data_IF_553973442355
#
_entry.id   IF_553973442355
#
_cell.length_a   1.000
_cell.length_b   1.000
_cell.length_c   1.000
_cell.angle_alpha   90.00
_cell.angle_beta   90.00
_cell.angle_gamma   90.00
#
_symmetry.space_group_name_H-M   'P 1'
#
loop_
_entity.id
_entity.type
_entity.pdbx_description
1 polymer ?
#
# COMPACT_ATOMS: atom_id res chain seq x y z
N UNK A 1 5.85 15.52 -7.49
CA UNK A 1 4.63 15.30 -6.79
C UNK A 1 4.65 14.24 -6.11
N UNK A 2 5.38 14.23 -4.44
CA UNK A 2 5.98 13.15 -4.06
C UNK A 2 4.46 12.52 -3.01
N UNK A 3 4.61 11.35 -3.12
CA UNK A 3 3.58 10.51 -1.70
C UNK A 3 2.11 10.66 -2.72
N UNK A 4 2.06 11.90 -3.41
CA UNK A 4 0.13 11.17 -4.07
C UNK A 4 0.70 9.87 -5.23
N UNK A 5 1.76 10.13 -6.19
CA UNK A 5 1.93 9.19 -7.17
C UNK A 5 1.60 7.92 -6.73
N UNK A 6 2.77 7.97 -5.74
CA UNK A 6 3.22 6.66 -5.28
C UNK A 6 1.79 6.12 -4.27
N UNK A 7 1.12 6.72 -3.61
CA UNK A 7 -0.02 5.93 -3.27
C UNK A 7 -1.16 5.46 -3.96
N UNK A 8 -1.27 6.25 -4.93
CA UNK A 8 -2.17 5.50 -6.35
C UNK A 8 -1.46 4.37 -7.39
N UNK A 9 -0.14 5.00 -7.26
CA UNK A 9 0.41 3.47 -7.74
C UNK A 9 0.33 2.06 -6.53
N UNK A 10 0.27 1.97 -5.47
CA UNK A 10 -0.01 1.10 -4.23
C UNK A 10 -1.29 0.95 -4.22
N UNK A 11 -2.04 1.97 -4.56
CA UNK A 11 -3.84 1.36 -4.59
C UNK A 11 -4.34 0.98 -6.13
N UNK A 12 -3.08 1.21 -6.67
CA UNK A 12 -3.66 0.25 -8.37
C UNK A 12 -3.27 -1.09 -8.37
N UNK A 13 -1.98 -1.72 -7.49
CA UNK A 13 -0.82 -2.54 -7.26
C UNK A 13 -1.99 -3.57 -6.40
N UNK A 14 -2.16 -2.77 -5.26
CA UNK A 14 -3.10 -3.73 -4.31
C UNK A 14 -4.62 -4.09 -4.93
N UNK A 15 -5.18 -2.80 -5.57
CA UNK A 15 -6.76 -3.44 -5.84
C UNK A 15 -6.12 -4.52 -7.02
N UNK A 16 -5.57 -4.65 -7.83
CA UNK A 16 -5.27 -5.34 -9.21
C UNK A 16 -5.08 -6.74 -8.26
N UNK A 17 -4.37 -6.95 -7.32
CA UNK A 17 -3.96 -8.03 -7.04
C UNK A 17 -5.21 -8.73 -5.87
N UNK A 18 -6.35 -8.01 -5.76
CA UNK A 18 -7.24 -7.81 -4.64
C UNK A 18 -6.97 -8.24 -2.90
N UNK A 19 -6.09 -6.78 -2.41
CA UNK A 19 -5.98 -7.01 -1.41
C UNK A 19 -6.58 -6.06 -0.71
N UNK A 20 -6.72 -6.62 0.76
CA UNK A 20 -7.66 -5.05 1.29
C UNK A 20 -6.64 -4.70 2.08
N UNK A 21 -7.17 -3.35 2.31
CA UNK A 21 -6.10 -2.61 3.57
C UNK A 21 -6.19 -1.52 2.81
N UNK A 22 -5.16 -0.42 3.07
CA UNK A 22 -4.99 1.30 3.07
C UNK A 22 -3.47 1.70 2.95
N UNK A 23 -3.36 2.83 2.30
CA UNK A 23 -2.19 3.56 2.43
C UNK A 23 -2.29 4.92 2.47
N UNK A 24 -1.57 5.47 3.24
CA UNK A 24 -1.72 6.82 4.10
C UNK A 24 -0.54 7.71 3.55
N UNK A 25 -0.72 8.63 3.95
CA UNK A 25 0.88 10.21 4.22
C UNK A 25 0.42 9.91 5.89
N UNK A 26 1.79 9.49 6.63
CA UNK A 26 2.45 10.19 7.59
C UNK A 26 2.47 11.91 7.78
N UNK A 27 2.68 12.09 8.66
CA UNK A 27 2.39 13.68 9.48
C UNK A 27 4.36 13.69 8.75
N UNK A 28 5.15 12.87 9.53
CA UNK A 28 6.43 12.93 9.05
C UNK A 28 6.82 12.93 7.55
N UNK A 29 6.04 13.02 6.59
CA UNK A 29 5.89 12.58 5.27
C UNK A 29 6.70 11.07 4.81
N UNK A 30 6.21 10.29 5.53
CA UNK A 30 6.49 8.72 5.61
C UNK A 30 5.07 8.26 4.70
N UNK A 31 4.99 7.10 4.08
CA UNK A 31 4.08 6.65 3.45
C UNK A 31 3.60 4.89 4.07
N UNK A 32 2.34 4.95 4.64
CA UNK A 32 2.61 4.04 5.54
C UNK A 32 1.38 3.02 4.92
N UNK A 33 1.60 1.57 5.01
CA UNK A 33 0.81 0.57 4.17
C UNK A 33 0.29 -0.39 5.04
N UNK A 34 -1.10 -0.50 5.17
CA UNK A 34 -1.61 -1.61 5.71
C UNK A 34 -2.62 -2.49 4.92
N UNK A 35 -2.22 -4.00 4.44
CA UNK A 35 -2.47 -4.82 3.70
C UNK A 35 -2.93 -6.23 4.35
N UNK A 36 -3.54 -6.90 3.85
CA UNK A 36 -4.11 -8.23 4.64
C UNK A 36 -4.28 -9.06 2.56
N UNK A 37 -4.31 -10.25 3.12
CA UNK A 37 -4.23 -11.24 1.86
C UNK A 37 -3.80 -12.61 1.77
N UNK A 38 -3.51 -13.07 1.12
CA UNK A 38 -2.55 -14.40 1.10
C UNK A 38 -1.09 -14.13 0.82
N UNK A 39 -0.36 -15.38 1.39
CA UNK A 39 1.30 -14.78 1.16
C UNK A 39 1.44 -14.72 0.02
N UNK A 40 0.55 -15.39 -1.41
CA UNK A 40 1.11 -15.53 -2.52
C UNK A 40 0.98 -13.24 -2.85
N UNK A 41 -0.10 -13.32 -2.90
CA UNK A 41 -0.91 -11.99 -2.95
C UNK A 41 0.17 -10.51 -2.29
N UNK A 42 0.74 -10.90 -0.83
CA UNK A 42 1.38 -9.78 -0.51
C UNK A 42 2.70 -9.87 -0.77
N UNK A 43 3.08 -10.93 -1.44
CA UNK A 43 4.19 -11.12 -2.12
C UNK A 43 4.56 -10.39 -3.65
N UNK A 44 3.40 -10.42 -4.40
CA UNK A 44 3.41 -10.24 -5.10
C UNK A 44 3.26 -8.39 -5.28
N UNK A 45 2.60 -8.18 -3.67
CA UNK A 45 2.63 -6.72 -3.91
C UNK A 45 3.94 -6.05 -3.66
N UNK A 46 4.70 -6.57 -2.34
CA UNK A 46 6.26 -6.47 -2.30
C UNK A 46 7.34 -6.53 -3.18
N UNK A 47 7.10 -7.12 -4.52
CA UNK A 47 7.64 -7.25 -5.47
C UNK A 47 7.11 -5.83 -6.55
N UNK A 48 5.65 -5.64 -6.75
CA UNK A 48 5.75 -4.02 -7.71
C UNK A 48 6.19 -3.21 -6.35
N UNK A 49 5.99 -3.46 -5.01
CA UNK A 49 6.89 -1.88 -4.70
C UNK A 49 8.22 -1.53 -4.69
N UNK A 50 8.99 -2.81 -4.89
CA UNK A 50 10.01 -2.57 -4.94
C UNK A 50 10.64 -2.19 -6.24
N UNK A 51 9.58 -2.16 -7.39
CA UNK A 51 10.06 -1.84 -8.58
C UNK A 51 9.75 -0.44 -8.97
N UNK A 52 8.40 0.45 -7.71
CA UNK A 52 8.25 1.47 -7.76
C UNK A 52 7.88 1.92 -9.21
N UNK A 53 7.30 3.55 -9.19
CA UNK A 53 6.62 4.29 -10.36
C UNK A 53 8.08 5.03 -10.47
N UNK A 54 8.49 5.22 -11.53
CA UNK A 54 9.67 6.20 -12.11
C UNK A 54 9.26 7.43 -11.63
N UNK A 55 9.71 8.35 -11.01
CA UNK A 55 9.98 9.55 -10.52
C UNK A 55 9.40 10.06 -9.03
N UNK A 56 9.26 8.38 -8.76
CA UNK A 56 8.31 9.03 -7.26
C UNK A 56 9.77 8.97 -6.54
N UNK A 57 9.46 10.19 -5.09
CA UNK A 57 10.06 10.12 -3.99
C UNK A 57 9.43 9.66 -3.06
N UNK A 58 10.27 8.92 -2.14
CA UNK A 58 9.34 8.35 -0.78
C UNK A 58 10.36 7.66 -0.12
N UNK A 59 11.06 8.89 1.06
CA UNK A 59 12.04 8.41 1.42
C UNK A 59 11.47 7.78 2.48
N UNK A 60 10.21 7.23 3.13
CA UNK A 60 9.89 5.80 3.89
C UNK A 60 9.04 5.54 4.00
N UNK A 61 9.14 4.02 3.91
CA UNK A 61 7.51 3.38 3.77
C UNK A 61 7.60 2.20 4.77
N UNK A 62 6.34 2.33 5.64
CA UNK A 62 6.01 1.46 6.48
C UNK A 62 5.17 0.97 6.29
N UNK A 63 5.70 -0.90 5.92
CA UNK A 63 4.89 -1.71 5.59
C UNK A 63 4.11 -2.66 6.59
N UNK A 64 2.85 -2.67 6.84
CA UNK A 64 2.45 -3.86 7.48
C UNK A 64 1.62 -4.93 7.05
N UNK A 65 1.98 -6.09 6.92
CA UNK A 65 1.39 -7.32 5.96
C UNK A 65 1.09 -8.09 6.95
N UNK A 66 -1.06 -8.45 6.65
CA UNK A 66 -1.10 -9.07 7.83
C UNK A 66 -2.09 -10.38 6.84
N UNK A 67 -1.92 -11.06 7.43
CA UNK A 67 -3.15 -12.55 7.12
C UNK A 67 -3.98 -12.24 6.65
N UNK A 68 -4.78 -12.93 6.01
CA UNK A 68 -6.28 -12.95 5.97
C UNK A 68 -7.34 -12.76 7.03
N UNK A 69 -7.40 -13.63 8.16
CA UNK A 69 -7.58 -13.32 9.48
C UNK A 69 -7.51 -12.37 10.21
N UNK A 70 -6.12 -12.27 10.23
CA UNK A 70 -6.09 -10.30 10.77
C UNK A 70 -6.71 -9.66 10.52
N UNK A 71 -6.58 -9.58 8.29
CA UNK A 71 -6.89 -8.60 8.55
C UNK A 71 -8.55 -8.52 7.72
N UNK A 72 -9.51 -9.56 8.29
CA UNK A 72 -10.81 -9.65 7.78
C UNK A 72 -11.69 -8.67 7.94
N UNK A 73 -11.56 -7.52 9.00
CA UNK A 73 -12.17 -6.43 8.94
C UNK A 73 -12.12 -5.25 8.03
N UNK A 74 -10.41 -5.34 7.29
CA UNK A 74 -10.48 -4.47 6.19
C UNK A 74 -11.41 -4.64 5.43
N UNK A 75 -11.24 -3.35 5.10
CA UNK A 75 -12.28 -3.28 3.28
C UNK A 75 -11.35 -3.53 2.29
N UNK A 76 -11.97 -3.19 0.90
CA UNK A 76 -11.47 -2.71 -0.36
C UNK A 76 -10.39 -2.32 0.00
N UNK A 77 -9.29 -2.32 -0.64
CA UNK A 77 -7.59 -1.25 -0.92
C UNK A 77 -8.54 0.29 -1.20
N UNK A 78 -7.92 0.96 -0.46
CA UNK A 78 -8.24 2.79 -0.24
C UNK A 78 -7.47 3.49 0.19
N UNK A 79 -7.31 4.63 -0.31
CA UNK A 79 -6.26 5.79 0.41
C UNK A 79 -7.01 6.31 1.33
N UNK A 80 -6.32 6.38 2.14
CA UNK A 80 -6.53 7.15 3.44
C UNK A 80 -6.04 8.52 3.61
N UNK A 81 -6.87 9.76 4.03
CA UNK A 81 -6.36 11.06 4.37
C UNK A 81 -7.22 12.24 3.19
N UNK A 82 -7.03 13.06 4.04
CA UNK A 82 -7.80 14.09 2.58
C UNK A 82 -6.54 14.69 1.90
N UNK A 83 -6.65 14.96 0.82
CA UNK A 83 -6.34 15.51 0.08
C UNK A 83 -5.98 15.46 -1.56
#
# INVERSE_FOLDING_TARGET
MQGVGFRWFVHREASEIGLRGWVRNTEEGDVEIVVSGTADELDDLRTSLRRGPRGSRVDRILEHYLDEAEGHDLAAFRIEGAW
#
